data_IF_400415370228
#
_entry.id   IF_400415370228
#
_cell.length_a   1.000
_cell.length_b   1.000
_cell.length_c   1.000
_cell.angle_alpha   90.00
_cell.angle_beta   90.00
_cell.angle_gamma   90.00
#
_symmetry.space_group_name_H-M   'P 1'
#
loop_
_entity.id
_entity.type
_entity.pdbx_description
1 polymer ?
#
# COMPACT_ATOMS: atom_id res chain seq x y z
N UNK A 1 -4.25 13.87 5.65
CA UNK A 1 -3.97 13.63 4.36
C UNK A 1 -3.84 14.52 3.39
N UNK A 2 -5.32 14.61 2.70
CA UNK A 2 -5.69 15.58 1.44
C UNK A 2 -5.20 16.88 1.60
N UNK A 3 -5.45 17.85 2.57
CA UNK A 3 -4.82 19.17 3.02
C UNK A 3 -3.19 19.21 2.76
N UNK A 4 -2.68 18.50 3.61
CA UNK A 4 -1.14 18.46 3.51
C UNK A 4 -0.60 18.29 2.17
N UNK A 5 -1.02 17.26 1.38
CA UNK A 5 -0.74 16.86 0.25
C UNK A 5 -1.02 17.86 -0.79
N UNK A 6 -2.44 18.48 -0.52
CA UNK A 6 -2.40 19.87 -1.49
C UNK A 6 -1.89 20.70 -1.70
N UNK A 7 -1.17 20.89 -0.07
CA UNK A 7 -0.35 22.40 0.03
C UNK A 7 1.07 21.56 -0.39
N UNK A 8 1.53 20.87 -0.89
CA UNK A 8 2.44 20.19 -1.78
C UNK A 8 2.11 20.09 -2.68
N UNK A 9 1.24 20.37 -3.57
CA UNK A 9 1.15 20.77 -4.88
C UNK A 9 0.76 19.39 -5.57
N UNK A 10 0.10 18.54 -4.43
CA UNK A 10 -0.06 17.36 -5.31
C UNK A 10 -1.74 16.97 -5.31
N UNK A 11 -2.05 16.03 -6.59
CA UNK A 11 -3.83 15.93 -6.94
C UNK A 11 -3.97 14.44 -5.90
N UNK A 12 -4.95 14.54 -4.89
CA UNK A 12 -5.29 13.42 -4.11
C UNK A 12 -6.64 12.34 -4.95
N UNK A 13 -6.43 11.60 -5.16
CA UNK A 13 -7.71 10.94 -5.75
C UNK A 13 -8.15 9.89 -5.29
N UNK A 14 -9.15 9.27 -4.03
CA UNK A 14 -9.63 8.40 -3.71
C UNK A 14 -10.50 7.46 -3.76
N UNK A 15 -11.38 6.87 -4.21
CA UNK A 15 -12.81 6.18 -4.15
C UNK A 15 -12.82 5.29 -3.06
N UNK A 16 -14.24 5.22 -2.62
CA UNK A 16 -14.86 3.93 -2.13
C UNK A 16 -14.86 2.40 -2.86
N UNK A 17 -14.68 1.19 -2.43
CA UNK A 17 -14.20 0.25 -2.94
C UNK A 17 -15.73 -0.49 -2.89
N UNK A 18 -15.94 -1.40 -3.94
CA UNK A 18 -17.14 -2.13 -4.53
C UNK A 18 -17.48 -2.70 -2.69
N UNK A 19 -18.60 -2.44 -2.35
CA UNK A 19 -18.93 -3.11 -0.93
C UNK A 19 -18.71 -2.64 0.61
N UNK A 20 -17.78 -1.20 0.34
CA UNK A 20 -18.04 -0.03 0.85
C UNK A 20 -18.36 1.23 0.88
N UNK A 21 -18.65 2.13 1.56
CA UNK A 21 -19.39 3.22 1.40
C UNK A 21 -21.10 3.33 0.55
N UNK A 22 -20.94 4.30 -0.15
CA UNK A 22 -22.00 3.96 -1.15
C UNK A 22 -21.62 3.31 -2.25
N UNK A 23 -20.86 2.47 -2.11
CA UNK A 23 -20.18 1.78 -3.53
C UNK A 23 -21.08 0.48 -3.21
N UNK A 24 -22.03 -0.27 -4.21
CA UNK A 24 -22.64 -1.71 -4.23
C UNK A 24 -21.63 -2.64 -4.92
N UNK A 25 -22.28 -4.12 -4.76
CA UNK A 25 -21.05 -5.16 -5.18
C UNK A 25 -20.78 -5.78 -3.87
N UNK A 26 -20.00 -7.12 -4.39
CA UNK A 26 -19.72 -7.93 -3.47
C UNK A 26 -17.87 -7.73 -3.40
N UNK A 27 -17.69 -7.38 -2.13
CA UNK A 27 -15.73 -7.08 -2.39
C UNK A 27 -14.87 -8.38 -1.85
N UNK A 28 -15.22 -8.65 -3.48
CA UNK A 28 -13.99 -9.91 -3.47
C UNK A 28 -12.71 -10.04 -4.42
N UNK A 29 -11.55 -10.05 -3.77
CA UNK A 29 -10.25 -9.84 -4.16
C UNK A 29 -10.09 -9.30 -5.48
N UNK A 30 -10.78 -9.67 -6.46
CA UNK A 30 -10.51 -9.56 -7.84
C UNK A 30 -11.70 -8.50 -8.40
N UNK A 31 -12.82 -8.44 -7.58
CA UNK A 31 -13.64 -6.78 -7.25
C UNK A 31 -12.64 -5.95 -7.00
N UNK A 32 -12.45 -5.84 -6.06
CA UNK A 32 -11.46 -4.44 -5.19
C UNK A 32 -9.94 -4.47 -6.20
N UNK A 33 -9.38 -5.28 -6.56
CA UNK A 33 -8.59 -5.20 -7.62
C UNK A 33 -8.85 -4.51 -8.61
N UNK A 34 -9.40 -4.82 -9.29
CA UNK A 34 -9.81 -4.22 -10.41
C UNK A 34 -10.41 -3.07 -10.30
N UNK A 35 -11.49 -2.44 -9.26
CA UNK A 35 -11.48 -1.27 -8.92
C UNK A 35 -10.11 -0.13 -8.59
N UNK A 36 -9.31 -0.87 -8.28
CA UNK A 36 -7.75 0.02 -8.09
C UNK A 36 -7.63 0.06 -9.88
N UNK A 37 -7.66 -0.84 -10.61
CA UNK A 37 -6.97 -0.74 -12.18
C UNK A 37 -7.80 0.47 -12.91
N UNK A 38 -8.90 0.08 -12.80
CA UNK A 38 -9.85 1.14 -13.32
C UNK A 38 -9.69 2.62 -12.86
N UNK A 39 -9.46 2.62 -11.59
CA UNK A 39 -9.26 4.38 -10.97
C UNK A 39 -7.92 4.66 -11.01
N UNK A 40 -7.08 3.62 -11.38
CA UNK A 40 -5.82 3.99 -12.37
C UNK A 40 -5.45 4.21 -13.82
N UNK A 41 -6.20 3.33 -14.23
CA UNK A 41 -6.05 3.28 -15.59
C UNK A 41 -6.98 5.27 -16.04
N UNK A 42 -8.26 5.50 -14.95
CA UNK A 42 -8.72 6.56 -15.27
C UNK A 42 -8.08 7.71 -14.78
N UNK A 43 -6.98 7.82 -13.62
CA UNK A 43 -6.46 8.88 -13.39
C UNK A 43 -5.43 8.99 -14.32
N UNK A 44 -4.72 7.88 -14.99
CA UNK A 44 -3.61 7.82 -15.92
C UNK A 44 -4.11 8.57 -17.60
N UNK A 45 -4.76 8.45 -18.03
CA UNK A 45 -5.36 9.14 -19.13
C UNK A 45 -6.09 10.06 -18.95
N UNK A 46 -6.42 11.02 -17.60
CA UNK A 46 -6.36 12.23 -17.59
C UNK A 46 -5.31 12.70 -16.76
N UNK A 47 -4.19 12.36 -16.52
CA UNK A 47 -3.23 13.11 -16.19
C UNK A 47 -1.84 13.53 -17.17
N UNK A 48 -2.15 13.43 -18.28
CA UNK A 48 -1.12 13.48 -19.68
C UNK A 48 0.15 13.32 -18.84
N UNK A 49 1.01 14.05 -19.20
CA UNK A 49 2.79 13.98 -18.74
C UNK A 49 2.88 13.97 -16.99
N UNK A 50 1.70 13.97 -16.24
CA UNK A 50 1.64 13.94 -14.93
C UNK A 50 2.40 12.24 -14.23
N UNK A 51 2.89 12.87 -12.92
CA UNK A 51 3.61 11.64 -12.31
C UNK A 51 2.33 11.00 -11.57
N UNK A 52 1.80 9.95 -11.68
CA UNK A 52 1.12 8.74 -11.25
C UNK A 52 1.48 8.01 -10.25
N UNK A 53 1.09 7.92 -8.95
CA UNK A 53 1.57 7.31 -8.07
C UNK A 53 0.58 6.35 -7.15
N UNK A 54 0.82 5.20 -6.92
CA UNK A 54 -0.34 4.74 -6.23
C UNK A 54 0.24 4.79 -4.15
N UNK A 55 -0.94 4.68 -3.61
CA UNK A 55 -0.71 5.24 -2.40
C UNK A 55 -1.65 4.24 -1.71
N UNK A 56 -1.12 2.74 -0.92
CA UNK A 56 -2.04 2.29 0.18
C UNK A 56 -1.63 2.29 1.82
N UNK A 57 -2.80 2.46 2.36
CA UNK A 57 -2.57 2.41 3.31
C UNK A 57 -3.12 1.26 4.22
N UNK A 58 -2.45 0.46 5.46
CA UNK A 58 -2.79 -0.53 5.95
C UNK A 58 -3.06 -2.01 5.15
N UNK A 59 -4.59 -2.05 5.54
CA UNK A 59 -5.20 -2.58 4.11
C UNK A 59 -5.17 -2.65 2.32
N UNK A 60 -5.22 -1.21 2.42
CA UNK A 60 -5.19 -1.08 1.36
C UNK A 60 -3.45 -1.04 0.44
N UNK A 61 -2.63 -1.20 1.35
CA UNK A 61 -0.69 -1.78 0.93
C UNK A 61 -0.89 -3.17 0.15
N UNK A 62 -2.12 -3.90 0.20
CA UNK A 62 -2.06 -5.53 -0.60
C UNK A 62 -2.37 -4.94 -1.40
N UNK A 63 -3.68 -4.39 -1.32
CA UNK A 63 -4.34 -3.88 -2.91
C UNK A 63 -3.79 -3.19 -3.80
N UNK A 64 -2.59 -1.63 -3.32
CA UNK A 64 -2.08 -1.16 -3.84
C UNK A 64 -0.55 -2.04 -4.38
N UNK A 65 0.14 -2.70 -3.76
CA UNK A 65 0.66 -3.68 -4.09
C UNK A 65 0.71 -4.76 -5.04
N UNK A 66 -0.58 -5.25 -5.15
CA UNK A 66 -0.92 -5.90 -6.29
C UNK A 66 -1.42 -5.67 -7.69
N UNK A 67 -2.07 -4.10 -7.63
CA UNK A 67 -1.82 -3.59 -8.53
C UNK A 67 -0.91 -2.79 -9.36
N UNK A 68 0.15 -2.59 -8.54
CA UNK A 68 1.68 -2.43 -9.06
C UNK A 68 2.24 -3.66 -9.57
N UNK A 69 2.01 -4.39 -8.91
CA UNK A 69 2.56 -5.71 -9.48
C UNK A 69 1.49 -6.08 -10.93
N UNK A 70 0.58 -5.70 -11.03
CA UNK A 70 0.06 -6.80 -12.25
C UNK A 70 0.37 -5.65 -13.58
N UNK A 71 0.28 -4.29 -13.06
CA UNK A 71 1.01 -3.23 -13.89
C UNK A 71 2.11 -3.48 -14.72
N UNK A 72 3.25 -3.47 -13.73
CA UNK A 72 4.52 -4.06 -13.86
C UNK A 72 4.54 -5.50 -14.68
N UNK A 73 3.55 -6.33 -14.34
CA UNK A 73 3.94 -7.97 -15.34
C UNK A 73 3.70 -6.93 -16.92
N UNK A 74 2.54 -6.05 -16.85
CA UNK A 74 1.89 -5.79 -18.13
C UNK A 74 2.75 -5.09 -18.92
N UNK A 75 3.80 -4.80 -18.26
CA UNK A 75 5.09 -3.83 -18.74
C UNK A 75 4.47 -2.35 -18.88
N UNK A 76 3.70 -1.87 -18.11
CA UNK A 76 3.18 -0.59 -17.89
C UNK A 76 3.17 -0.04 -16.55
N UNK A 77 3.94 0.09 -15.31
CA UNK A 77 4.58 0.08 -13.79
C UNK A 77 3.94 1.08 -13.85
N UNK A 78 3.18 1.51 -12.67
CA UNK A 78 3.16 2.99 -11.98
C UNK A 78 4.47 3.72 -12.00
N UNK A 79 4.43 5.08 -11.67
CA UNK A 79 5.53 5.80 -11.32
C UNK A 79 6.06 5.12 -10.02
N UNK A 80 5.48 5.17 -9.49
CA UNK A 80 6.08 4.20 -8.29
C UNK A 80 5.00 4.07 -6.79
N UNK A 81 5.09 3.45 -6.01
CA UNK A 81 4.16 2.93 -4.95
C UNK A 81 4.30 3.13 -4.08
N UNK A 82 3.37 3.82 -3.12
CA UNK A 82 4.12 4.45 -1.54
C UNK A 82 3.15 3.58 -0.74
N UNK A 83 3.46 3.08 0.06
CA UNK A 83 3.03 1.47 1.05
C UNK A 83 3.08 2.03 2.92
N UNK A 84 2.29 2.71 3.23
CA UNK A 84 1.61 3.09 4.80
C UNK A 84 1.00 2.43 5.54
N UNK A 85 2.17 1.92 6.97
CA UNK A 85 1.49 1.34 7.81
C UNK A 85 1.44 -0.19 6.95
N UNK A 86 2.28 -0.96 5.99
CA UNK A 86 2.05 -2.37 5.39
C UNK A 86 2.28 -3.74 6.22
N UNK A 87 1.96 -4.47 5.83
CA UNK A 87 2.06 -5.70 6.24
C UNK A 87 2.89 -6.76 5.22
N UNK A 88 3.53 -7.87 5.98
CA UNK A 88 4.21 -8.76 4.77
C UNK A 88 2.41 -10.08 4.08
N UNK A 89 1.60 -9.92 5.88
CA UNK A 89 0.89 -11.33 5.30
C UNK A 89 -0.20 -10.68 6.04
N UNK A 90 -1.52 -10.89 5.46
CA UNK A 90 -2.62 -9.94 6.72
C UNK A 90 -3.01 -11.07 7.82
N UNK A 91 -2.50 -12.30 7.45
CA UNK A 91 -2.48 -13.56 8.71
C UNK A 91 -1.88 -12.89 9.77
N UNK A 92 -0.30 -12.47 9.64
CA UNK A 92 0.55 -12.01 10.50
C UNK A 92 -0.36 -10.88 11.86
N UNK A 93 -1.15 -10.00 10.81
CA UNK A 93 -1.80 -9.12 11.01
C UNK A 93 -2.69 -9.23 12.70
N UNK A 94 -3.90 -10.37 11.94
CA UNK A 94 -4.87 -10.91 12.64
C UNK A 94 -4.38 -11.84 13.84
N UNK A 95 -3.27 -12.36 13.60
CA UNK A 95 -2.83 -12.55 15.28
C UNK A 95 -1.73 -11.64 16.02
N UNK A 96 -1.92 -10.22 15.69
CA UNK A 96 -1.29 -9.50 16.47
C UNK A 96 -2.32 -9.24 17.92
N UNK A 97 -1.42 -9.32 18.90
CA UNK A 97 -1.97 -8.96 20.51
C UNK A 97 -3.09 -7.81 20.47
N UNK A 98 -3.12 -7.25 19.43
CA UNK A 98 -4.00 -5.60 20.19
C UNK A 98 -5.24 -6.11 19.50
N UNK A 99 -5.36 -6.34 17.66
CA UNK A 99 -6.79 -6.67 16.99
C UNK A 99 -7.65 -7.68 18.01
N UNK A 100 -6.69 -8.96 18.46
CA UNK A 100 -7.32 -9.98 19.82
C UNK A 100 -7.49 -9.63 20.83
N UNK A 101 -7.44 -8.35 21.34
CA UNK A 101 -7.26 -7.82 22.81
C UNK A 101 -9.06 -7.84 23.45
N UNK A 102 -9.57 -6.63 22.63
CA UNK A 102 -10.77 -6.45 22.91
C UNK A 102 -12.13 -7.88 23.23
N UNK A 103 -11.12 -8.96 22.23
CA UNK A 103 -12.38 -10.50 21.94
C UNK A 103 -11.21 -11.75 22.65
N UNK A 104 -10.26 -11.32 23.75
CA UNK A 104 -9.54 -12.53 24.26
C UNK A 104 -10.82 -13.26 24.79
N UNK A 105 -11.47 -12.91 25.32
CA UNK A 105 -12.93 -14.04 25.75
C UNK A 105 -13.29 -14.68 25.45
N UNK A 106 -13.21 -14.50 23.25
CA UNK A 106 -13.97 -14.91 22.66
C UNK A 106 -13.21 -16.56 22.26
N UNK A 107 -13.17 -17.78 22.44
CA UNK A 107 -12.68 -18.70 21.28
C UNK A 107 -12.01 -18.21 20.36
N UNK A 108 -10.33 -18.12 19.54
CA UNK A 108 -9.46 -17.71 18.88
C UNK A 108 -10.45 -17.91 17.78
N UNK A 109 -11.16 -19.68 17.37
CA UNK A 109 -11.78 -19.82 16.01
C UNK A 109 -12.71 -18.95 15.84
N UNK A 110 -13.77 -18.59 16.36
CA UNK A 110 -14.84 -17.41 16.66
C UNK A 110 -14.62 -16.31 16.51
N UNK A 111 -13.34 -15.67 16.72
CA UNK A 111 -13.20 -14.65 16.64
C UNK A 111 -12.05 -14.23 15.30
N UNK A 112 -11.31 -15.65 14.70
CA UNK A 112 -11.03 -15.43 13.59
C UNK A 112 -12.26 -15.16 12.87
N UNK A 113 -12.74 -16.60 12.64
CA UNK A 113 -14.49 -16.75 11.97
C UNK A 113 -14.91 -15.16 11.49
N UNK A 114 -15.36 -14.52 12.61
CA UNK A 114 -15.75 -13.48 12.25
C UNK A 114 -14.81 -11.91 11.90
N UNK A 115 -13.49 -11.75 12.07
CA UNK A 115 -13.08 -11.28 11.18
C UNK A 115 -13.03 -11.68 9.61
N UNK A 116 -12.79 -12.61 9.72
CA UNK A 116 -12.28 -13.51 8.76
C UNK A 116 -13.64 -13.72 7.66
N UNK A 117 -14.65 -13.47 8.08
CA UNK A 117 -15.92 -13.92 7.46
C UNK A 117 -15.82 -12.89 5.92
N UNK A 118 -15.46 -11.60 6.49
CA UNK A 118 -15.49 -11.11 5.31
C UNK A 118 -14.33 -10.82 4.54
N UNK A 119 -13.16 -11.04 5.04
CA UNK A 119 -11.82 -11.31 4.71
C UNK A 119 -11.36 -12.94 3.70
N UNK A 120 -12.86 -13.31 3.79
CA UNK A 120 -12.88 -14.79 3.23
C UNK A 120 -13.75 -14.51 1.89
N UNK A 121 -14.68 -13.89 2.26
CA UNK A 121 -15.31 -13.47 0.49
C UNK A 121 -13.89 -12.50 -0.27
N UNK A 122 -13.18 -11.65 0.48
CA UNK A 122 -12.31 -11.30 -0.21
C UNK A 122 -10.97 -12.48 -0.68
N UNK A 123 -10.71 -13.65 -0.31
CA UNK A 123 -10.13 -14.28 -0.91
C UNK A 123 -8.56 -14.74 -0.04
N UNK A 124 -8.02 -16.07 -0.30
CA UNK A 124 -6.89 -16.50 -0.14
C UNK A 124 -5.55 -15.56 -0.57
N UNK A 125 -5.29 -14.84 -1.45
CA UNK A 125 -4.63 -14.53 -2.21
C UNK A 125 -3.74 -12.91 -1.17
N UNK A 126 -5.10 -12.47 -0.41
CA UNK A 126 -4.03 -11.28 0.47
C UNK A 126 -3.22 -11.92 1.18
N UNK A 127 -2.83 -12.93 0.93
CA UNK A 127 -1.66 -13.70 2.19
C UNK A 127 -0.73 -13.32 1.47
N UNK A 128 -0.12 -13.22 0.14
CA UNK A 128 1.47 -12.85 -0.15
C UNK A 128 1.37 -11.33 -0.97
N UNK A 129 1.61 -10.65 0.18
CA UNK A 129 2.16 -9.04 -0.17
C UNK A 129 3.84 -9.26 -0.14
N UNK A 130 4.50 -10.11 0.30
CA UNK A 130 5.34 -10.85 0.44
C UNK A 130 6.02 -11.09 -1.11
N UNK A 131 5.40 -12.13 -1.83
CA UNK A 131 5.80 -12.47 -3.21
C UNK A 131 5.36 -11.89 -4.32
N UNK A 132 4.81 -10.81 -3.63
CA UNK A 132 3.71 -9.57 -4.63
C UNK A 132 4.86 -8.69 -4.88
N UNK A 133 5.59 -8.08 -3.92
CA UNK A 133 6.50 -7.35 -3.87
C UNK A 133 7.49 -7.36 -4.87
N UNK A 134 8.11 -8.39 -4.72
CA UNK A 134 9.26 -8.84 -5.45
C UNK A 134 8.81 -8.74 -7.19
N UNK A 135 7.20 -8.47 -7.83
CA UNK A 135 7.31 -8.64 -8.88
C UNK A 135 7.00 -7.34 -9.15
N UNK A 136 6.80 -5.85 -8.54
CA UNK A 136 6.74 -4.84 -8.58
C UNK A 136 8.05 -4.42 -8.89
N UNK A 137 8.17 -3.58 -10.23
CA UNK A 137 9.25 -2.80 -10.87
C UNK A 137 9.39 -1.50 -10.91
N UNK A 138 8.22 -0.82 -10.41
CA UNK A 138 8.21 0.56 -10.05
C UNK A 138 9.27 1.19 -9.00
N UNK A 139 9.78 2.37 -8.34
CA UNK A 139 10.60 2.36 -7.08
C UNK A 139 9.23 2.36 -5.89
N UNK A 140 9.49 1.93 -4.75
CA UNK A 140 8.74 1.91 -3.47
C UNK A 140 9.01 2.82 -2.49
N UNK A 141 8.16 3.88 -1.90
CA UNK A 141 8.07 4.07 -0.79
C UNK A 141 7.64 2.94 0.76
N UNK A 142 8.42 2.37 1.36
CA UNK A 142 7.41 2.01 2.71
C UNK A 142 7.98 3.03 3.59
N UNK A 143 6.60 3.53 4.65
CA UNK A 143 6.16 4.57 5.63
C UNK A 143 5.83 3.69 6.65
N UNK A 144 6.40 3.47 8.03
CA UNK A 144 5.81 2.76 9.15
C UNK A 144 6.48 3.54 10.65
N UNK A 145 5.54 3.46 11.56
CA UNK A 145 5.53 3.95 12.54
C UNK A 145 6.04 3.34 13.65
N UNK A 146 7.20 3.06 14.70
CA UNK A 146 7.48 2.45 15.62
C UNK A 146 6.80 1.93 16.36
N UNK A 147 5.87 3.19 16.37
CA UNK A 147 4.80 2.59 18.05
C UNK A 147 3.25 2.17 17.26
N UNK A 148 3.45 1.72 16.21
CA UNK A 148 2.37 1.40 15.41
C UNK A 148 1.62 0.40 15.96
N UNK A 149 0.49 -0.10 17.16
CA UNK A 149 0.12 -1.27 17.83
C UNK A 149 -1.09 -2.00 17.19
N UNK A 150 -1.03 -1.20 15.59
CA UNK A 150 -2.09 -2.25 14.85
C UNK A 150 -1.80 -3.36 14.10
N UNK A 151 -0.12 -1.89 13.24
CA UNK A 151 0.22 -3.42 12.33
C UNK A 151 1.83 -3.17 12.95
N UNK A 152 2.30 -4.21 13.82
CA UNK A 152 3.38 -4.14 14.03
C UNK A 152 4.61 -3.77 13.11
N UNK A 153 5.92 -2.62 13.89
CA UNK A 153 6.38 -2.46 12.61
C UNK A 153 7.33 -3.40 11.86
N UNK A 154 7.98 -4.86 12.77
CA UNK A 154 8.49 -5.99 11.81
C UNK A 154 7.88 -6.29 10.96
N UNK A 155 6.67 -6.26 10.34
CA UNK A 155 5.88 -6.79 9.79
C UNK A 155 6.04 -6.11 8.26
N UNK A 156 6.66 -4.77 8.35
CA UNK A 156 6.52 -3.51 7.76
C UNK A 156 8.41 -3.98 6.86
N UNK A 157 9.34 -4.42 8.19
CA UNK A 157 10.61 -4.59 7.71
C UNK A 157 10.51 -5.50 6.94
N UNK A 158 9.58 -6.79 7.52
CA UNK A 158 9.70 -8.14 6.53
C UNK A 158 9.21 -8.26 5.15
N UNK A 159 8.25 -6.74 4.97
CA UNK A 159 7.91 -6.54 3.78
C UNK A 159 9.04 -5.90 2.75
N UNK A 160 9.63 -5.17 3.32
CA UNK A 160 11.03 -4.25 2.64
C UNK A 160 12.24 -5.35 2.40
N UNK A 161 12.20 -5.89 3.94
CA UNK A 161 13.33 -7.13 3.18
C UNK A 161 13.07 -8.32 2.02
N UNK A 162 12.43 -8.70 2.01
CA UNK A 162 11.39 -9.13 0.86
C UNK A 162 11.72 -8.80 -0.43
N UNK A 163 11.63 -7.18 -0.28
CA UNK A 163 11.64 -6.55 -1.62
C UNK A 163 12.96 -6.11 -2.06
N UNK A 164 13.71 -5.97 -0.61
CA UNK A 164 15.47 -5.62 -1.48
C UNK A 164 16.04 -7.13 -1.98
N UNK A 165 15.72 -8.00 -0.94
CA UNK A 165 15.99 -9.45 -1.46
C UNK A 165 15.75 -9.90 -3.13
N UNK A 166 14.84 -9.68 -3.38
CA UNK A 166 14.45 -9.44 -5.08
C UNK A 166 15.27 -8.22 -5.86
N UNK A 167 15.90 -7.36 -5.34
CA UNK A 167 16.20 -6.51 -6.31
C UNK A 167 15.74 -5.19 -6.32
N UNK A 168 14.57 -4.87 -6.10
CA UNK A 168 13.81 -3.93 -6.01
C UNK A 168 14.08 -2.42 -5.45
N UNK A 169 14.01 -1.15 -5.78
CA UNK A 169 13.99 -0.28 -5.24
C UNK A 169 13.41 0.40 -4.37
N UNK A 170 13.69 0.06 -3.38
CA UNK A 170 12.65 0.35 -2.11
C UNK A 170 13.68 1.40 -0.90
N UNK A 171 12.77 2.60 -0.66
CA UNK A 171 13.24 3.25 0.07
C UNK A 171 12.10 2.69 1.76
N UNK A 172 12.86 2.20 2.25
CA UNK A 172 12.12 2.38 3.69
C UNK A 172 12.56 3.57 5.09
N UNK A 173 10.78 4.28 5.16
CA UNK A 173 11.54 5.27 6.67
C UNK A 173 10.99 4.74 7.68
N UNK A 174 11.43 4.75 8.64
CA UNK A 174 11.02 4.48 9.77
C UNK A 174 10.52 5.87 10.62
N UNK A 175 9.36 5.22 11.31
CA UNK A 175 9.47 7.09 11.84
C UNK A 175 9.32 6.28 13.72
N UNK A 176 9.93 7.26 14.44
CA UNK A 176 10.61 7.14 15.89
C UNK A 176 9.25 6.83 16.91
N UNK A 177 8.83 5.91 17.75
CA UNK A 177 8.37 6.09 18.78
C UNK A 177 7.63 7.19 19.83
N UNK A 178 8.47 8.14 19.95
CA UNK A 178 8.75 8.86 20.21
C UNK A 178 7.85 9.96 19.72
N UNK A 179 7.49 9.78 18.31
CA UNK A 179 6.64 10.94 18.03
C UNK A 179 5.50 10.66 17.68
N UNK A 180 5.00 9.66 18.14
CA UNK A 180 3.20 9.25 18.54
C UNK A 180 2.46 8.68 17.58
N UNK A 181 3.07 8.98 16.43
CA UNK A 181 2.37 8.80 14.95
C UNK A 181 1.66 7.79 14.62
N UNK A 182 1.41 6.36 15.20
CA UNK A 182 0.71 5.21 15.19
C UNK A 182 0.73 4.61 14.24
N UNK A 183 -0.54 4.01 14.11
CA UNK A 183 -1.35 3.62 12.67
C UNK A 183 -1.69 4.66 11.83
N UNK A 184 -2.07 5.91 12.19
CA UNK A 184 -3.10 6.05 11.66
C UNK A 184 -2.62 7.92 11.04
N UNK A 185 -1.50 8.13 11.67
CA UNK A 185 -0.81 9.81 11.65
C UNK A 185 0.47 9.84 10.70
N UNK A 186 0.99 8.97 9.96
CA UNK A 186 2.10 9.15 9.72
C UNK A 186 2.14 10.10 8.26
N UNK A 187 1.15 11.01 7.90
CA UNK A 187 0.82 12.09 6.82
C UNK A 187 0.82 13.20 7.74
N UNK A 188 1.47 13.33 9.42
CA UNK A 188 1.55 14.32 9.93
C UNK A 188 3.28 14.47 10.20
N UNK A 189 3.81 13.49 9.69
CA UNK A 189 5.02 13.43 10.04
C UNK A 189 5.97 14.84 9.12
N UNK A 190 6.77 15.55 10.26
CA UNK A 190 7.35 17.14 9.28
C UNK A 190 8.10 16.55 8.24
N UNK A 191 8.19 15.71 8.03
CA UNK A 191 9.77 15.09 6.52
C UNK A 191 8.56 14.92 5.91
N UNK A 192 7.49 14.69 5.48
CA UNK A 192 6.56 14.50 4.54
C UNK A 192 6.45 15.70 3.24
N UNK A 193 6.89 16.78 3.87
CA UNK A 193 7.42 17.29 2.83
C UNK A 193 8.60 17.85 2.17
N UNK A 194 9.51 16.70 2.93
CA UNK A 194 10.61 16.59 2.10
C UNK A 194 10.77 14.90 1.12
N UNK A 195 9.82 14.01 1.99
CA UNK A 195 10.07 12.70 2.01
C UNK A 195 9.09 12.40 0.52
N UNK A 196 7.90 13.04 0.47
CA UNK A 196 7.33 12.55 -0.82
C UNK A 196 7.74 13.54 -1.76
N UNK A 197 8.26 14.77 -1.97
CA UNK A 197 8.70 15.75 -3.29
C UNK A 197 10.24 14.88 -3.74
N UNK A 198 10.55 14.44 -2.72
CA UNK A 198 12.05 13.59 -3.24
C UNK A 198 11.82 12.21 -3.74
N UNK A 199 10.87 11.40 -3.26
CA UNK A 199 10.69 9.96 -3.78
C UNK A 199 9.43 10.28 -5.19
N UNK A 200 8.78 11.03 -5.23
CA UNK A 200 8.08 11.67 -6.52
C UNK A 200 9.11 12.39 -7.65
N UNK A 201 10.23 12.84 -6.92
CA UNK A 201 11.53 13.05 -8.45
C UNK A 201 12.37 11.97 -8.93
N UNK A 202 12.46 11.20 -8.20
CA UNK A 202 13.32 9.91 -8.30
C UNK A 202 12.31 9.23 -9.39
N UNK A 203 11.32 9.07 -8.61
CA UNK A 203 10.36 8.20 -9.56
C UNK A 203 10.20 8.69 -11.08
N UNK A 204 10.02 9.74 -10.84
CA UNK A 204 9.58 10.29 -12.09
C UNK A 204 10.72 9.98 -13.46
N UNK A 205 11.76 9.88 -12.74
CA UNK A 205 13.22 10.15 -13.26
C UNK A 205 13.42 8.90 -14.00
N UNK A 206 13.32 7.88 -12.85
CA UNK A 206 13.67 6.89 -13.31
C UNK A 206 12.54 6.02 -14.38
N UNK A 207 11.21 6.52 -14.15
CA UNK A 207 10.28 5.77 -15.23
C UNK A 207 10.53 6.79 -16.56
N UNK A 208 11.11 8.04 -16.64
CA UNK A 208 11.11 8.19 -17.88
C UNK A 208 12.24 7.78 -18.63
N UNK A 209 13.23 7.09 -17.74
CA UNK A 209 14.44 6.33 -18.81
C UNK A 209 14.11 5.09 -18.40
N UNK A 210 13.56 4.52 -17.98
CA UNK A 210 13.07 3.50 -18.88
C UNK A 210 12.15 3.18 -19.92
N UNK A 211 11.59 4.25 -20.30
CA UNK A 211 10.79 4.53 -21.15
C UNK A 211 11.48 4.66 -22.88
N UNK A 212 12.22 5.71 -22.41
CA UNK A 212 13.64 5.88 -23.29
C UNK A 212 14.60 5.29 -23.70
N UNK A 213 14.15 3.46 -23.01
CA UNK A 213 15.53 2.24 -23.90
C UNK A 213 14.69 1.76 -24.87
N UNK A 214 15.77 2.03 -26.14
CA UNK A 214 15.00 1.52 -27.50
C UNK A 214 14.95 0.43 -27.33
N UNK A 215 13.28 -0.75 -27.74
CA UNK A 215 13.13 -1.95 -27.84
C UNK A 215 14.42 -2.30 -28.09
N UNK A 216 14.79 -3.04 -27.50
CA UNK A 216 15.73 -4.47 -28.16
C UNK A 216 15.57 -5.58 -28.45
#
# INVERSE_FOLDING_TARGET
>A
MYNVFSDLNYHVITFDYRGFGDSDGPATEEGLVKDCHLVYNYVKNHSEHNTVIIWGHSLGTAFATKTAMDLSIAGTPPHGLVLESPFNNVRDVLFTRWISWPFFWIPRAIFIDVYTRRLKTIGSTFLESEERIKRVTCPILILHAADDVTVPVKLGRKLRDSALEAGRNVKYVEFEAERRLGHKYIYLAKEMSTIIPDFVSRATILHNSTSSAPAA
#
